data_IF_355113337331
#
_entry.id   IF_355113337331
#
_cell.length_a   1.000
_cell.length_b   1.000
_cell.length_c   1.000
_cell.angle_alpha   90.00
_cell.angle_beta   90.00
_cell.angle_gamma   90.00
#
_symmetry.space_group_name_H-M   'P 1'
#
loop_
_entity.id
_entity.type
_entity.pdbx_description
1 polymer ?
#
# COMPACT_ATOMS: atom_id res chain seq x y z
N UNK A 1 -26.79 -22.89 -3.58
CA UNK A 1 -26.50 -21.71 -3.76
C UNK A 1 -25.12 -22.02 -4.80
N UNK A 2 -25.02 -20.99 -6.12
CA UNK A 2 -24.01 -21.27 -6.97
C UNK A 2 -22.80 -20.70 -6.34
N UNK A 3 -21.58 -21.61 -6.53
CA UNK A 3 -20.22 -20.79 -6.14
C UNK A 3 -19.64 -20.60 -8.08
N UNK A 4 -19.44 -19.43 -7.63
CA UNK A 4 -18.69 -18.60 -9.34
C UNK A 4 -16.80 -18.31 -9.10
N UNK A 5 -16.47 -19.87 -9.96
CA UNK A 5 -15.16 -19.30 -10.06
C UNK A 5 -14.66 -18.19 -10.57
N UNK A 6 -14.16 -16.81 -10.57
CA UNK A 6 -14.26 -15.59 -11.45
C UNK A 6 -12.40 -15.70 -11.57
N UNK A 7 -11.58 -15.92 -12.79
CA UNK A 7 -10.49 -15.85 -13.26
C UNK A 7 -10.08 -14.48 -13.07
N UNK A 8 -9.15 -13.60 -12.33
CA UNK A 8 -8.26 -12.64 -12.53
C UNK A 8 -6.86 -12.62 -13.09
N UNK A 9 -6.21 -11.74 -14.06
CA UNK A 9 -5.00 -11.62 -14.79
C UNK A 9 -3.92 -10.73 -13.57
N UNK A 10 -2.76 -11.48 -13.78
CA UNK A 10 -1.60 -9.59 -13.40
C UNK A 10 -2.35 -9.28 -13.44
N UNK A 11 -1.54 -7.84 -12.62
CA UNK A 11 -1.59 -6.15 -12.43
C UNK A 11 -0.04 -5.77 -13.08
N UNK A 12 -0.22 -4.81 -13.72
CA UNK A 12 0.81 -4.08 -14.24
C UNK A 12 0.41 -3.10 -15.19
N UNK A 13 1.55 -2.18 -15.53
CA UNK A 13 1.53 -0.97 -16.13
C UNK A 13 1.82 -1.79 -17.71
N UNK A 14 0.56 -1.87 -18.54
CA UNK A 14 0.83 -2.22 -19.90
C UNK A 14 1.84 -2.06 -20.73
N UNK A 15 2.84 -0.64 -20.08
CA UNK A 15 4.26 -1.25 -21.57
C UNK A 15 4.95 -1.18 -20.51
N UNK A 16 4.89 -1.65 -19.36
CA UNK A 16 5.97 -2.59 -18.96
C UNK A 16 5.86 -3.95 -18.97
N UNK A 17 7.17 -4.62 -18.74
CA UNK A 17 7.40 -6.35 -18.89
C UNK A 17 6.79 -6.92 -17.53
N UNK A 18 7.20 -6.27 -16.11
CA UNK A 18 6.53 -7.10 -15.20
C UNK A 18 5.25 -6.71 -14.85
N UNK A 19 4.77 -7.95 -14.18
CA UNK A 19 3.07 -8.02 -13.80
C UNK A 19 3.52 -8.28 -12.15
N UNK A 20 2.79 -7.72 -11.24
CA UNK A 20 2.02 -8.38 -10.02
C UNK A 20 0.93 -9.41 -9.68
N UNK A 21 1.44 -10.74 -9.54
CA UNK A 21 0.24 -11.81 -9.36
C UNK A 21 -0.39 -11.91 -8.21
N UNK A 22 -0.14 -10.77 -7.25
CA UNK A 22 -0.55 -11.14 -5.77
C UNK A 22 -0.73 -9.74 -5.13
N UNK A 23 -1.87 -9.44 -4.21
CA UNK A 23 -1.69 -8.84 -2.77
C UNK A 23 0.12 -8.55 -2.24
N UNK A 24 0.61 -7.22 -2.10
CA UNK A 24 1.55 -7.55 -1.42
C UNK A 24 1.55 -6.62 -0.02
N UNK A 25 2.56 -7.47 0.99
CA UNK A 25 2.55 -7.10 2.00
C UNK A 25 4.22 -6.85 2.61
N UNK A 26 4.99 -5.78 2.43
CA UNK A 26 5.75 -5.63 2.62
C UNK A 26 6.88 -4.59 3.37
N UNK A 27 7.79 -4.42 3.93
CA UNK A 27 8.30 -3.04 4.62
C UNK A 27 9.74 -3.00 3.94
N UNK A 28 9.82 -1.77 4.14
CA UNK A 28 11.05 -0.88 3.71
C UNK A 28 12.13 -1.36 4.41
N UNK A 29 12.36 -1.87 5.48
CA UNK A 29 13.35 -2.85 5.82
C UNK A 29 13.14 -3.57 6.71
N UNK A 30 14.21 -4.80 6.88
CA UNK A 30 13.25 -5.27 8.02
C UNK A 30 14.40 -5.07 9.47
N UNK A 31 15.43 -4.29 9.30
CA UNK A 31 16.91 -4.33 10.00
C UNK A 31 17.16 -2.54 10.18
N UNK A 32 17.24 -2.64 11.69
CA UNK A 32 18.12 -0.91 11.78
C UNK A 32 18.48 -0.24 10.51
N UNK A 33 17.85 0.87 10.10
CA UNK A 33 17.95 1.49 9.01
C UNK A 33 18.62 3.13 8.98
N UNK A 34 19.05 3.29 10.70
CA UNK A 34 19.82 4.06 10.99
C UNK A 34 21.45 3.90 11.32
N UNK A 35 21.84 3.50 9.86
CA UNK A 35 23.38 3.24 9.77
C UNK A 35 24.35 2.97 11.01
N UNK A 36 24.06 2.21 12.00
CA UNK A 36 25.28 1.32 12.62
C UNK A 36 25.87 0.83 11.69
N UNK A 37 26.95 0.95 10.67
CA UNK A 37 27.73 0.29 10.30
C UNK A 37 28.67 -0.65 10.92
N UNK A 38 29.22 -0.70 12.15
CA UNK A 38 30.22 -1.20 12.79
C UNK A 38 29.63 -2.22 13.94
N UNK A 39 28.35 -2.34 14.08
CA UNK A 39 27.41 -3.50 14.36
C UNK A 39 28.79 -5.16 14.14
N UNK A 40 29.16 -5.65 15.09
CA UNK A 40 29.47 -6.95 15.26
C UNK A 40 28.34 -8.01 14.74
N UNK A 41 26.99 -7.37 14.99
CA UNK A 41 26.02 -8.79 15.17
C UNK A 41 25.40 -8.04 13.95
N UNK A 42 25.07 -7.10 13.08
CA UNK A 42 24.42 -6.66 11.77
C UNK A 42 23.42 -7.78 11.77
N UNK A 43 24.15 -8.88 11.16
CA UNK A 43 23.84 -10.14 10.08
C UNK A 43 23.28 -11.51 10.86
N UNK A 44 23.30 -11.25 12.75
CA UNK A 44 22.56 -12.06 13.02
C UNK A 44 21.57 -11.30 13.34
N UNK A 45 21.56 -10.32 13.66
CA UNK A 45 20.11 -8.93 14.04
C UNK A 45 19.53 -9.21 12.56
N UNK A 46 19.67 -8.52 11.72
CA UNK A 46 18.99 -8.73 10.22
C UNK A 46 18.14 -10.38 10.19
N UNK A 47 19.08 -11.80 10.45
CA UNK A 47 18.13 -12.54 10.05
C UNK A 47 17.11 -12.83 11.05
N UNK A 48 17.38 -12.62 12.38
CA UNK A 48 16.12 -12.49 13.65
C UNK A 48 15.14 -11.61 12.74
N UNK A 49 15.57 -10.63 12.97
CA UNK A 49 14.15 -9.60 12.41
C UNK A 49 13.82 -10.13 10.85
N UNK A 50 14.36 -10.77 9.75
CA UNK A 50 13.69 -11.19 8.68
C UNK A 50 12.44 -12.58 9.08
N UNK A 51 13.21 -13.28 10.23
CA UNK A 51 11.99 -14.09 10.46
C UNK A 51 11.46 -13.51 11.59
N UNK A 52 11.19 -12.79 11.95
CA UNK A 52 10.48 -12.19 12.87
C UNK A 52 9.24 -11.32 11.87
N UNK A 53 9.54 -10.62 10.44
CA UNK A 53 8.73 -10.12 9.67
C UNK A 53 7.74 -11.27 9.08
N UNK A 54 8.57 -12.42 8.77
CA UNK A 54 8.28 -13.32 8.23
C UNK A 54 6.73 -14.21 9.04
N UNK A 55 7.38 -14.67 10.24
CA UNK A 55 6.58 -14.82 11.18
C UNK A 55 4.99 -14.06 11.45
N UNK A 56 4.94 -12.71 11.23
CA UNK A 56 4.52 -11.85 11.22
C UNK A 56 3.56 -11.22 10.05
N UNK A 57 3.95 -12.46 8.73
CA UNK A 57 3.30 -12.23 7.27
C UNK A 57 3.46 -11.50 6.58
N UNK A 58 4.23 -11.21 6.35
CA UNK A 58 4.68 -9.94 5.27
C UNK A 58 5.54 -11.22 4.39
N UNK A 59 4.97 -10.91 2.49
CA UNK A 59 5.08 -11.48 1.63
C UNK A 59 6.46 -11.47 0.36
N UNK A 60 7.06 -10.50 0.94
CA UNK A 60 8.22 -9.25 0.83
C UNK A 60 8.67 -8.45 1.48
N UNK A 61 10.37 -8.16 1.29
CA UNK A 61 10.54 -7.43 1.90
C UNK A 61 11.43 -6.16 1.01
N UNK A 62 11.99 -5.18 1.60
CA UNK A 62 12.95 -4.43 0.66
C UNK A 62 13.86 -4.69 1.56
N UNK A 63 15.04 -3.73 0.86
CA UNK A 63 16.67 -3.62 1.71
C UNK A 63 16.77 -2.54 1.59
N UNK A 64 15.69 -1.73 1.84
CA UNK A 64 16.05 -0.60 2.06
C UNK A 64 16.93 0.31 2.43
N UNK A 65 17.75 1.23 2.76
CA UNK A 65 19.49 1.22 2.70
C UNK A 65 19.66 0.08 3.86
N UNK A 66 19.75 -1.20 3.57
CA UNK A 66 20.31 -2.17 4.24
C UNK A 66 22.27 -1.82 3.78
N UNK A 67 22.79 -2.30 5.18
CA UNK A 67 24.16 -2.44 4.70
C UNK A 67 24.56 -3.68 3.84
N UNK A 68 25.54 -3.72 3.32
CA UNK A 68 25.78 -5.04 2.22
C UNK A 68 26.11 -6.44 3.48
N UNK A 69 26.26 -6.03 4.58
CA UNK A 69 26.30 -7.18 5.36
C UNK A 69 24.96 -7.47 5.85
N UNK A 70 24.33 -7.03 6.26
CA UNK A 70 22.43 -7.09 6.20
C UNK A 70 21.51 -7.65 4.89
N UNK A 71 22.12 -7.09 3.76
CA UNK A 71 21.55 -7.33 2.71
C UNK A 71 21.84 -8.64 2.48
N UNK A 72 22.98 -9.13 2.43
CA UNK A 72 23.38 -10.46 2.32
C UNK A 72 22.84 -11.86 3.33
N UNK A 73 22.69 -11.03 4.47
CA UNK A 73 22.11 -12.12 5.76
C UNK A 73 20.56 -11.72 5.30
N UNK A 74 20.16 -11.39 4.82
CA UNK A 74 18.43 -10.85 4.56
C UNK A 74 18.02 -11.65 3.45
N UNK A 75 19.07 -11.78 2.46
CA UNK A 75 18.79 -12.20 0.95
C UNK A 75 18.38 -14.05 1.13
N UNK A 76 19.69 -14.22 1.81
CA UNK A 76 19.52 -15.97 2.28
C UNK A 76 18.66 -16.14 3.61
N UNK A 77 18.15 -15.52 4.30
CA UNK A 77 17.16 -15.74 5.03
C UNK A 77 15.66 -15.78 4.20
N UNK A 78 15.82 -15.12 3.53
CA UNK A 78 14.30 -14.73 2.59
C UNK A 78 14.40 -16.01 1.32
N UNK A 79 15.45 -16.33 1.20
CA UNK A 79 15.77 -17.48 0.24
C UNK A 79 15.12 -18.83 0.62
N UNK A 80 15.51 -18.85 2.23
CA UNK A 80 15.34 -20.52 3.60
C UNK A 80 13.49 -20.10 3.94
N UNK A 81 13.38 -19.00 3.66
CA UNK A 81 12.18 -18.64 4.03
C UNK A 81 10.95 -18.77 3.29
N UNK A 82 11.01 -18.56 1.67
CA UNK A 82 10.31 -18.31 0.47
C UNK A 82 9.77 -16.68 0.48
N UNK A 83 10.37 -16.13 0.94
CA UNK A 83 9.51 -14.89 1.17
C UNK A 83 10.46 -13.71 -0.15
N UNK A 84 10.03 -13.13 -0.77
CA UNK A 84 10.60 -12.04 -1.94
C UNK A 84 11.53 -10.72 -1.26
N UNK A 85 12.08 -10.47 -1.94
CA UNK A 85 13.12 -9.48 -1.70
C UNK A 85 12.99 -8.38 -2.84
N UNK A 86 12.93 -6.93 -2.39
CA UNK A 86 13.19 -5.70 -3.13
C UNK A 86 14.62 -5.83 -3.03
N UNK A 87 15.79 -5.92 -3.85
CA UNK A 87 17.03 -5.52 -3.36
C UNK A 87 18.06 -4.15 -3.66
N UNK A 88 18.39 -3.55 -2.66
CA UNK A 88 19.01 -2.58 -2.96
C UNK A 88 20.51 -2.78 -2.28
N UNK A 89 21.36 -1.69 -3.04
CA UNK A 89 23.03 -1.20 -2.97
C UNK A 89 23.37 0.36 -3.49
N UNK A 90 22.81 0.98 -2.54
CA UNK A 90 23.16 2.66 -2.91
C UNK A 90 24.38 2.90 -3.23
N UNK A 91 25.77 1.71 -2.89
CA UNK A 91 27.03 2.14 -3.40
C UNK A 91 27.07 2.10 -4.66
N UNK A 92 26.33 0.90 -5.27
CA UNK A 92 26.53 0.79 -6.71
C UNK A 92 25.31 0.64 -8.15
N UNK A 93 24.62 1.49 -7.67
CA UNK A 93 23.38 1.80 -8.33
C UNK A 93 22.60 3.04 -7.49
N UNK A 94 21.18 3.81 -8.39
CA UNK A 94 20.36 4.25 -7.68
C UNK A 94 20.64 5.84 -6.75
N UNK A 95 19.61 6.26 -6.33
CA UNK A 95 19.49 7.32 -5.48
C UNK A 95 18.79 7.40 -4.41
N UNK A 96 18.80 8.55 -3.86
CA UNK A 96 17.65 9.11 -2.48
C UNK A 96 18.11 10.20 -2.66
N UNK A 97 16.09 10.81 -3.10
CA UNK A 97 15.68 12.50 -2.96
C UNK A 97 16.89 13.23 -3.80
N UNK A 98 18.11 14.49 -3.74
CA UNK A 98 18.78 14.75 -4.56
C UNK A 98 20.23 14.31 -4.74
N UNK A 99 20.16 12.99 -4.12
CA UNK A 99 21.28 12.43 -3.87
C UNK A 99 21.91 11.44 -4.59
N UNK A 100 22.63 11.53 -5.65
CA UNK A 100 23.33 10.65 -6.36
C UNK A 100 24.27 10.01 -5.47
N UNK A 101 24.04 8.53 -5.35
CA UNK A 101 24.88 7.70 -4.44
C UNK A 101 26.29 6.75 -5.45
N UNK A 102 26.12 6.42 -6.71
CA UNK A 102 26.35 5.73 -7.92
C UNK A 102 26.87 6.74 -8.99
N UNK A 103 27.20 7.71 -9.40
CA UNK A 103 27.72 7.85 -10.99
C UNK A 103 27.61 7.11 -11.96
N UNK A 104 28.13 6.27 -11.92
CA UNK A 104 28.30 4.60 -13.03
C UNK A 104 27.97 3.67 -12.41
N UNK A 105 26.47 3.79 -12.93
CA UNK A 105 25.92 2.43 -12.61
C UNK A 105 26.03 1.13 -12.86
N UNK A 106 26.37 -0.03 -11.85
CA UNK A 106 26.93 -1.16 -12.10
C UNK A 106 25.74 -2.01 -11.96
N UNK A 107 24.38 -1.79 -12.02
CA UNK A 107 23.33 -2.49 -12.06
C UNK A 107 23.40 -3.58 -12.76
N UNK A 108 24.31 -3.79 -14.00
CA UNK A 108 24.24 -4.92 -14.49
C UNK A 108 24.82 -5.87 -13.73
N UNK A 109 26.06 -5.50 -13.25
CA UNK A 109 27.25 -6.29 -12.27
C UNK A 109 26.25 -7.28 -11.03
N UNK A 110 25.65 -6.31 -10.52
CA UNK A 110 24.67 -6.56 -9.47
C UNK A 110 23.34 -7.56 -9.89
N UNK A 111 23.15 -7.49 -10.79
CA UNK A 111 21.85 -8.02 -11.30
C UNK A 111 22.53 -9.36 -11.40
N UNK A 112 23.40 -9.63 -12.35
CA UNK A 112 24.15 -10.58 -12.40
C UNK A 112 24.73 -11.57 -11.51
N UNK A 113 25.23 -10.93 -10.14
CA UNK A 113 25.66 -11.67 -8.83
C UNK A 113 24.14 -11.60 -8.36
N UNK A 114 23.33 -11.43 -8.15
CA UNK A 114 22.15 -11.64 -7.74
C UNK A 114 21.09 -12.58 -8.24
N UNK A 115 21.22 -13.30 -9.50
CA UNK A 115 20.98 -14.40 -9.89
C UNK A 115 20.56 -15.25 -9.70
N UNK A 116 21.61 -15.76 -8.72
CA UNK A 116 21.75 -17.14 -8.08
C UNK A 116 20.22 -17.29 -6.94
N UNK A 117 19.86 -15.98 -6.67
CA UNK A 117 18.86 -16.02 -5.47
C UNK A 117 17.71 -15.78 -6.49
N UNK A 118 16.36 -16.63 -5.55
CA UNK A 118 15.62 -16.85 -6.27
C UNK A 118 14.32 -15.79 -5.77
N UNK A 119 14.40 -15.88 -4.52
CA UNK A 119 14.07 -14.59 -3.76
C UNK A 119 13.92 -13.31 -4.34
N UNK A 120 15.08 -12.95 -4.63
CA UNK A 120 15.05 -11.54 -5.67
C UNK A 120 14.71 -11.52 -6.32
N UNK A 121 12.92 -10.74 -6.61
CA UNK A 121 12.11 -9.99 -7.02
C UNK A 121 12.26 -8.41 -8.14
N UNK A 122 13.15 -8.31 -7.25
CA UNK A 122 12.89 -6.52 -7.68
C UNK A 122 14.23 -6.35 -7.18
N UNK A 123 14.49 -4.86 -7.91
CA UNK A 123 15.50 -3.89 -7.69
C UNK A 123 15.41 -2.27 -7.09
N UNK A 124 15.20 -1.94 -6.10
CA UNK A 124 14.75 -0.65 -5.74
C UNK A 124 16.18 0.50 -5.97
N UNK A 125 15.49 1.00 -6.89
CA UNK A 125 16.41 1.63 -8.32
C UNK A 125 16.50 3.11 -7.33
N UNK A 126 15.33 4.40 -7.70
CA UNK A 126 15.30 5.24 -6.32
C UNK A 126 14.38 5.53 -5.38
N UNK A 127 14.43 6.37 -4.36
CA UNK A 127 13.90 6.53 -3.62
C UNK A 127 13.43 8.07 -3.20
N UNK A 128 12.05 8.45 -3.97
CA UNK A 128 11.72 10.13 -4.01
C UNK A 128 12.27 10.83 -5.38
N UNK A 129 12.76 10.46 -6.45
CA UNK A 129 13.79 11.30 -7.27
C UNK A 129 12.95 13.27 -7.61
N UNK A 130 13.61 13.89 -7.32
CA UNK A 130 13.28 15.29 -6.70
C UNK A 130 13.77 16.34 -8.31
N UNK A 131 14.32 16.11 -8.81
CA UNK A 131 14.82 16.48 -10.30
C UNK A 131 14.56 15.48 -11.59
N UNK A 132 14.57 16.79 -12.49
CA UNK A 132 14.02 16.00 -14.05
C UNK A 132 15.61 15.07 -14.54
N UNK A 133 16.24 15.83 -14.01
CA UNK A 133 17.88 14.78 -14.45
C UNK A 133 17.84 13.48 -13.97
N UNK A 134 17.37 13.28 -12.63
CA UNK A 134 17.32 11.81 -11.69
C UNK A 134 15.74 11.34 -12.05
N UNK A 135 15.03 11.60 -12.62
CA UNK A 135 13.86 10.98 -13.23
C UNK A 135 14.28 10.27 -14.29
N UNK A 136 15.09 10.89 -15.65
CA UNK A 136 15.53 10.44 -16.64
C UNK A 136 16.29 9.53 -16.27
N UNK A 137 17.01 9.78 -15.07
CA UNK A 137 18.27 8.29 -14.74
C UNK A 137 17.48 7.26 -14.28
N UNK A 138 16.31 7.52 -13.78
CA UNK A 138 15.43 6.40 -12.98
C UNK A 138 15.10 5.59 -14.33
N UNK A 139 14.46 6.32 -15.15
CA UNK A 139 14.10 5.92 -16.29
C UNK A 139 15.08 4.99 -17.63
N UNK A 140 16.12 5.42 -17.55
CA UNK A 140 17.75 4.03 -17.65
C UNK A 140 17.88 3.26 -17.08
N UNK A 141 17.78 3.63 -15.86
CA UNK A 141 17.75 2.02 -14.99
C UNK A 141 16.74 1.20 -14.89
N UNK A 142 15.93 1.69 -15.10
CA UNK A 142 14.36 0.80 -15.26
C UNK A 142 14.15 0.05 -16.33
N UNK A 143 14.87 0.60 -17.23
CA UNK A 143 15.34 -0.11 -18.80
C UNK A 143 16.07 -0.81 -19.10
N UNK A 144 17.40 -0.39 -18.31
CA UNK A 144 18.69 -1.44 -17.96
C UNK A 144 17.68 -2.88 -17.26
N UNK A 145 17.23 -2.51 -16.20
CA UNK A 145 16.63 -3.94 -15.14
C UNK A 145 15.49 -4.92 -16.09
N UNK A 146 14.77 -4.09 -17.16
CA UNK A 146 13.71 -4.73 -17.71
C UNK A 146 14.61 -5.76 -19.19
N UNK A 147 15.67 -4.98 -19.57
CA UNK A 147 16.35 -5.51 -20.26
C UNK A 147 17.05 -7.16 -20.36
N UNK A 148 17.49 -6.56 -19.22
CA UNK A 148 18.52 -8.18 -18.73
C UNK A 148 17.74 -9.14 -17.22
N UNK A 149 16.41 -8.45 -16.47
CA UNK A 149 16.11 -8.63 -15.83
C UNK A 149 14.43 -8.81 -15.87
N UNK A 150 13.59 -9.21 -17.21
CA UNK A 150 12.34 -8.66 -17.37
C UNK A 150 11.45 -9.61 -16.43
N UNK A 151 11.74 -9.98 -15.27
CA UNK A 151 11.26 -11.29 -14.14
C UNK A 151 11.18 -10.12 -12.91
N UNK A 152 11.89 -9.17 -13.28
CA UNK A 152 12.20 -8.05 -11.60
C UNK A 152 11.19 -6.95 -12.19
N UNK A 153 10.96 -6.60 -10.79
CA UNK A 153 10.43 -5.19 -10.26
C UNK A 153 11.62 -4.16 -9.99
N UNK A 154 11.69 -3.31 -11.59
CA UNK A 154 12.73 -1.79 -11.26
C UNK A 154 11.66 -0.96 -10.27
N UNK A 155 11.83 -0.91 -8.77
CA UNK A 155 10.97 -0.65 -8.03
C UNK A 155 10.90 0.84 -7.72
N UNK A 156 10.59 2.25 -7.30
CA UNK A 156 10.51 3.63 -7.40
C UNK A 156 9.89 4.42 -6.76
N UNK A 157 9.86 5.11 -5.74
CA UNK A 157 9.23 5.41 -4.93
C UNK A 157 8.98 7.31 -5.73
N UNK A 158 7.42 7.57 -5.59
CA UNK A 158 7.21 8.62 -5.92
C UNK A 158 7.74 9.77 -4.44
N UNK A 159 7.98 11.09 -4.14
CA UNK A 159 7.66 12.02 -3.45
C UNK A 159 6.82 12.29 -2.40
N UNK A 160 6.38 12.50 -1.65
CA UNK A 160 5.01 12.79 -0.71
C UNK A 160 4.79 14.38 -0.61
N UNK A 161 3.98 15.09 -0.86
CA UNK A 161 3.19 16.70 -0.76
C UNK A 161 4.21 17.21 0.57
N UNK A 162 4.83 16.63 1.43
CA UNK A 162 5.74 17.38 2.62
C UNK A 162 7.30 17.57 1.97
N UNK A 163 7.60 16.98 0.91
CA UNK A 163 8.85 17.11 0.00
C UNK A 163 9.17 18.66 0.22
N UNK A 164 10.44 19.10 0.18
CA UNK A 164 11.12 20.43 0.13
C UNK A 164 10.63 21.31 -1.13
N UNK A 165 10.49 21.23 -2.53
CA UNK A 165 10.00 21.09 -3.58
C UNK A 165 8.87 21.10 -4.23
N UNK A 166 7.93 20.21 -3.93
CA UNK A 166 6.58 19.61 -4.55
C UNK A 166 5.42 19.72 -3.20
N UNK A 167 4.71 20.56 -2.84
CA UNK A 167 4.01 20.73 -2.47
C UNK A 167 2.85 20.98 -2.83
N UNK A 168 1.51 21.35 -1.40
CA UNK A 168 0.09 21.72 -1.94
C UNK A 168 -0.14 22.78 -2.02
N UNK A 169 0.80 23.79 -0.48
CA UNK A 169 0.69 24.73 -0.89
C UNK A 169 1.63 25.67 -1.53
N UNK A 170 2.50 25.17 -2.62
CA UNK A 170 3.31 25.38 -3.29
C UNK A 170 2.53 25.53 -4.90
N UNK A 171 1.63 24.20 -4.64
CA UNK A 171 1.14 24.01 -6.59
C UNK A 171 1.58 23.27 -6.67
N UNK A 172 2.58 22.63 -6.55
CA UNK A 172 3.42 22.21 -7.83
C UNK A 172 3.43 20.46 -7.76
N UNK A 173 2.75 19.93 -6.66
CA UNK A 173 2.84 18.86 -6.28
C UNK A 173 1.78 17.54 -7.53
N UNK A 174 0.59 18.14 -7.80
CA UNK A 174 0.31 17.51 -8.92
C UNK A 174 1.32 17.54 -10.19
N UNK A 175 1.91 18.55 -10.37
CA UNK A 175 2.42 18.45 -11.58
C UNK A 175 3.79 17.48 -11.47
N UNK A 176 4.19 17.74 -10.06
CA UNK A 176 5.34 16.65 -10.22
C UNK A 176 4.82 14.81 -10.57
N UNK A 177 3.72 14.89 -9.73
CA UNK A 177 2.97 13.17 -9.77
C UNK A 177 2.91 12.85 -11.48
N UNK A 178 2.43 13.76 -12.00
CA UNK A 178 2.24 13.39 -13.68
C UNK A 178 3.33 13.92 -14.44
N UNK A 179 4.51 14.44 -14.07
CA UNK A 179 5.97 14.08 -14.68
C UNK A 179 6.66 12.78 -13.95
N UNK A 180 6.12 12.66 -12.96
CA UNK A 180 6.73 11.63 -12.46
C UNK A 180 6.33 10.38 -13.17
N UNK A 181 4.93 9.58 -13.23
CA UNK A 181 4.23 8.84 -13.87
C UNK A 181 4.71 8.64 -15.05
N UNK A 182 5.33 10.20 -16.06
CA UNK A 182 4.67 10.29 -17.40
C UNK A 182 6.54 9.64 -18.26
N UNK A 183 7.29 10.29 -17.22
CA UNK A 183 8.91 10.43 -17.46
C UNK A 183 9.62 9.00 -17.02
N UNK A 184 9.74 8.57 -15.49
CA UNK A 184 9.52 7.46 -15.20
C UNK A 184 9.21 6.13 -15.97
N UNK A 185 7.79 6.46 -15.65
CA UNK A 185 7.20 5.50 -16.04
C UNK A 185 6.98 4.42 -15.76
N UNK A 186 6.90 4.22 -14.32
CA UNK A 186 6.89 2.78 -13.29
C UNK A 186 6.15 2.13 -13.26
N UNK A 187 6.78 0.74 -13.32
CA UNK A 187 5.92 -0.82 -13.14
C UNK A 187 4.37 -0.75 -12.32
N UNK A 188 4.99 0.08 -11.58
CA UNK A 188 3.78 0.37 -10.00
C UNK A 188 4.25 1.97 -9.76
N UNK A 189 2.73 2.23 -9.42
CA UNK A 189 3.19 3.78 -9.03
C UNK A 189 3.09 3.61 -7.42
N UNK A 190 4.32 4.01 -7.27
CA UNK A 190 4.25 3.67 -5.35
C UNK A 190 4.65 5.28 -4.96
N UNK A 191 4.50 5.29 -3.40
CA UNK A 191 4.59 7.03 -2.78
C UNK A 191 4.06 6.38 -1.15
N UNK A 192 5.18 7.14 -0.74
CA UNK A 192 4.69 6.82 0.80
C UNK A 192 3.91 8.63 1.51
N UNK A 193 3.41 8.21 2.92
CA UNK A 193 3.25 9.28 3.44
C UNK A 193 2.98 9.22 5.22
N UNK A 194 3.66 9.92 6.52
CA UNK A 194 3.87 9.52 7.46
C UNK A 194 3.33 10.72 8.20
N UNK A 195 1.97 10.89 8.50
CA UNK A 195 0.85 11.77 9.02
C UNK A 195 1.45 11.77 10.62
N UNK A 196 1.86 11.15 11.55
CA UNK A 196 1.27 11.00 12.98
C UNK A 196 3.24 11.84 13.55
N UNK A 197 2.65 13.13 14.15
CA UNK A 197 3.68 13.74 14.59
C UNK A 197 4.35 14.86 13.72
N UNK A 198 4.06 14.87 12.38
CA UNK A 198 4.45 16.21 11.65
C UNK A 198 3.95 17.30 11.97
N UNK A 199 4.30 17.71 12.95
CA UNK A 199 3.51 18.78 13.80
C UNK A 199 3.74 20.50 13.31
N UNK A 200 5.16 20.38 12.50
CA UNK A 200 5.53 21.52 11.23
C UNK A 200 4.98 21.69 9.85
N UNK A 201 4.53 20.03 9.55
CA UNK A 201 4.04 20.54 8.37
C UNK A 201 2.22 20.03 8.15
N UNK A 202 1.82 19.65 9.08
CA UNK A 202 0.38 19.05 9.17
C UNK A 202 -0.06 20.19 10.38
N UNK A 203 0.64 20.42 11.37
CA UNK A 203 0.07 21.13 13.03
C UNK A 203 -1.26 20.27 13.38
N UNK A 204 -1.41 18.84 13.06
CA UNK A 204 -2.46 17.98 13.19
C UNK A 204 -2.47 16.94 14.97
N UNK A 205 -3.60 17.37 15.14
CA UNK A 205 -4.30 16.52 16.29
C UNK A 205 -4.75 15.11 16.26
N UNK A 206 -5.38 15.38 15.29
CA UNK A 206 -6.78 13.75 14.13
C UNK A 206 -5.63 13.53 12.95
N UNK A 207 -5.79 12.37 12.61
CA UNK A 207 -5.71 11.59 11.50
C UNK A 207 -6.59 12.17 10.04
N UNK A 208 -7.76 13.07 10.58
CA UNK A 208 -8.43 13.26 9.27
C UNK A 208 -8.40 14.93 9.06
N UNK A 209 -7.43 15.41 9.40
CA UNK A 209 -6.77 16.52 9.31
C UNK A 209 -5.81 16.55 8.53
N UNK A 210 -5.41 15.21 7.88
CA UNK A 210 -3.83 15.12 7.33
C UNK A 210 -3.82 14.87 5.90
N UNK A 211 -3.14 15.69 5.28
CA UNK A 211 -2.71 15.56 3.77
C UNK A 211 -2.63 14.28 3.10
N UNK A 212 -2.45 13.61 4.11
CA UNK A 212 -2.31 11.93 3.19
C UNK A 212 -3.91 11.30 2.55
N UNK A 213 -4.66 11.99 2.95
CA UNK A 213 -5.77 11.59 2.42
C UNK A 213 -5.81 12.51 0.92
N UNK A 214 -5.32 13.55 1.18
CA UNK A 214 -5.09 14.30 -0.62
C UNK A 214 -4.15 14.09 -1.26
N UNK A 215 -2.92 13.22 -0.81
CA UNK A 215 -2.07 12.57 -1.59
C UNK A 215 -2.80 10.99 -1.85
N UNK A 216 -3.23 10.63 -1.27
CA UNK A 216 -4.23 9.45 -1.62
C UNK A 216 -5.12 9.23 -2.84
N UNK A 217 -5.66 10.87 -2.67
CA UNK A 217 -6.63 11.01 -3.62
C UNK A 217 -6.45 11.65 -5.28
N UNK A 218 -5.15 12.30 -5.35
CA UNK A 218 -4.48 12.10 -6.25
C UNK A 218 -3.44 11.49 -7.11
N UNK A 219 -2.77 10.66 -5.94
CA UNK A 219 -1.85 9.50 -6.43
C UNK A 219 -2.90 8.21 -7.34
N UNK A 220 -4.11 8.01 -6.49
CA UNK A 220 -5.52 6.58 -7.62
C UNK A 220 -5.47 7.73 -8.51
N UNK A 221 -5.66 9.00 -8.65
CA UNK A 221 -6.43 9.48 -10.16
C UNK A 221 -5.08 9.74 -11.24
N UNK A 222 -3.79 9.63 -10.86
CA UNK A 222 -2.44 9.51 -11.84
C UNK A 222 -2.29 8.10 -12.17
N UNK A 223 -2.08 7.20 -10.79
CA UNK A 223 -2.22 5.80 -11.24
C UNK A 223 -3.07 5.16 -12.36
N UNK A 224 -4.56 5.45 -11.67
CA UNK A 224 -5.64 5.40 -12.57
C UNK A 224 -5.63 5.89 -14.77
N UNK A 225 -5.13 7.24 -14.69
CA UNK A 225 -4.70 7.90 -15.42
C UNK A 225 -3.98 7.30 -16.64
N UNK A 226 -2.90 6.78 -16.02
CA UNK A 226 -1.65 5.74 -17.08
C UNK A 226 -1.68 4.21 -16.49
N UNK A 227 -2.81 3.91 -15.94
CA UNK A 227 -2.96 2.02 -15.70
C UNK A 227 -1.84 1.50 -15.31
N UNK A 228 -1.17 2.35 -13.82
CA UNK A 228 0.10 1.10 -12.97
C UNK A 228 -1.48 1.05 -11.63
N UNK A 229 -0.93 -0.09 -10.96
CA UNK A 229 -0.86 -0.42 -9.81
C UNK A 229 -0.69 0.44 -9.00
N UNK A 230 -0.97 0.81 -7.98
CA UNK A 230 -0.87 1.74 -6.80
C UNK A 230 -0.47 0.77 -5.23
N UNK A 231 1.05 1.26 -5.24
CA UNK A 231 1.09 1.38 -3.58
C UNK A 231 1.59 2.14 -2.80
N UNK A 232 1.16 1.38 -1.97
CA UNK A 232 1.25 2.75 -0.46
C UNK A 232 2.24 2.43 0.73
N UNK A 233 3.12 3.18 0.80
CA UNK A 233 3.62 3.19 2.55
C UNK A 233 3.30 3.80 3.24
N UNK A 234 2.93 3.06 4.55
CA UNK A 234 1.75 3.69 5.51
C UNK A 234 3.20 3.80 7.40
N UNK A 235 2.88 4.59 7.46
CA UNK A 235 4.14 4.95 9.05
C UNK A 235 3.31 3.78 10.06
N UNK A 236 4.66 3.20 10.07
CA UNK A 236 4.20 2.03 10.80
C UNK A 236 5.18 1.78 12.31
N UNK A 237 6.21 3.01 12.26
CA UNK A 237 6.77 2.82 13.83
C UNK A 237 6.53 4.31 14.10
N UNK A 238 6.64 4.62 14.97
CA UNK A 238 6.75 5.92 15.71
C UNK A 238 7.96 6.75 15.35
N UNK A 239 8.12 7.13 14.42
CA UNK A 239 9.33 7.89 13.67
C UNK A 239 9.74 8.89 14.34
N UNK A 240 8.80 9.65 15.07
CA UNK A 240 8.90 11.36 15.51
C UNK A 240 8.76 11.16 16.76
N UNK A 241 8.81 10.16 17.70
CA UNK A 241 8.71 9.81 19.25
C UNK A 241 7.52 10.68 19.73
N UNK A 242 6.52 10.77 19.48
CA UNK A 242 5.59 10.97 19.97
C UNK A 242 4.49 10.28 20.77
N UNK A 243 4.29 10.85 22.47
CA UNK A 243 3.45 10.42 23.09
C UNK A 243 2.58 9.22 23.14
N UNK A 244 1.75 9.24 22.23
CA UNK A 244 0.68 8.88 21.82
C UNK A 244 1.12 8.04 20.29
N UNK A 245 1.58 6.82 19.52
CA UNK A 245 1.45 5.79 18.35
C UNK A 245 1.03 4.46 18.58
N UNK A 246 -0.14 4.44 18.24
CA UNK A 246 -1.09 2.90 18.85
C UNK A 246 -1.24 2.23 17.07
N UNK A 247 -1.16 1.13 17.66
CA UNK A 247 -2.08 0.51 16.74
C UNK A 247 -3.07 0.71 15.55
N UNK A 248 -4.04 1.00 16.41
CA UNK A 248 -5.49 1.64 15.24
C UNK A 248 -4.82 2.21 14.66
N UNK A 249 -3.88 3.04 14.89
CA UNK A 249 -3.58 4.76 13.75
C UNK A 249 -2.75 3.29 12.70
N UNK A 250 -2.19 3.06 12.74
CA UNK A 250 -0.99 1.67 11.88
C UNK A 250 -1.97 1.35 11.03
N UNK A 251 -3.51 0.69 11.11
CA UNK A 251 -4.66 0.02 11.05
C UNK A 251 -5.30 0.50 9.90
N UNK A 252 -5.57 1.98 10.52
CA UNK A 252 -6.52 3.39 10.26
C UNK A 252 -5.79 3.46 8.71
N UNK A 253 -4.13 3.61 8.36
CA UNK A 253 -3.52 4.27 7.49
C UNK A 253 -3.43 2.86 6.20
N UNK A 254 -3.11 1.57 6.84
CA UNK A 254 -3.30 0.48 5.86
C UNK A 254 -4.56 0.15 4.75
N UNK A 255 -5.19 0.64 6.20
CA UNK A 255 -6.89 0.77 5.42
C UNK A 255 -7.17 1.57 4.36
N UNK A 256 -6.79 2.49 4.83
CA UNK A 256 -6.99 4.25 3.45
C UNK A 256 -6.61 3.68 2.37
N UNK A 257 -5.15 3.41 2.31
CA UNK A 257 -4.65 2.58 1.10
C UNK A 257 -5.09 1.82 0.27
N UNK A 258 -6.01 0.80 1.11
CA UNK A 258 -7.05 -0.19 0.19
C UNK A 258 -8.36 0.15 -0.16
N UNK A 259 -8.76 1.23 0.72
CA UNK A 259 -9.89 2.28 0.47
C UNK A 259 -9.55 2.68 -1.25
N UNK A 260 -8.66 3.47 -1.24
CA UNK A 260 -8.22 3.74 -2.32
C UNK A 260 -7.52 3.11 -3.33
N UNK A 261 -7.79 1.74 -3.40
CA UNK A 261 -7.56 1.45 -4.08
C UNK A 261 -5.59 -0.18 -4.14
N UNK A 262 -5.33 0.38 -3.55
CA UNK A 262 -3.58 -0.36 -3.11
C UNK A 262 -3.44 -1.75 -3.53
N UNK A 263 -2.78 -2.17 -4.05
CA UNK A 263 -2.47 -3.42 -4.78
C UNK A 263 -1.17 -3.82 -3.45
N UNK A 264 -0.31 -2.68 -2.96
CA UNK A 264 0.68 -3.12 -1.92
C UNK A 264 0.86 -2.33 -1.37
N UNK A 265 0.81 -3.26 0.02
CA UNK A 265 0.66 -1.84 1.40
C UNK A 265 2.42 -2.00 1.96
N UNK A 266 2.87 -0.83 1.83
CA UNK A 266 4.40 -1.21 2.34
C UNK A 266 4.41 -0.66 3.70
N UNK A 267 5.15 -1.19 5.02
CA UNK A 267 5.62 -0.60 6.23
C UNK A 267 6.67 0.03 6.42
N UNK A 268 6.69 1.43 6.64
CA UNK A 268 7.47 2.29 6.91
C UNK A 268 7.90 2.41 8.49
N UNK A 269 8.94 1.57 9.27
CA UNK A 269 9.46 0.42 8.80
C UNK A 269 9.27 -0.64 9.76
N UNK A 270 9.88 -1.97 10.00
CA UNK A 270 9.00 -3.06 10.47
C UNK A 270 10.38 -2.97 11.77
N UNK A 271 11.37 -2.66 11.25
CA UNK A 271 12.03 -2.19 12.73
C UNK A 271 11.63 -1.19 13.99
N UNK A 272 12.05 -1.05 14.95
CA UNK A 272 11.52 -0.57 16.09
C UNK A 272 9.63 -0.68 16.09
N UNK A 273 9.40 -1.80 15.46
CA UNK A 273 7.84 -1.58 15.56
C UNK A 273 7.27 -3.34 15.24
N UNK A 274 7.53 -3.46 14.31
CA UNK A 274 7.22 -4.98 14.12
C UNK A 274 8.41 -6.34 14.82
N UNK A 275 9.74 -5.73 14.70
CA UNK A 275 10.86 -6.47 14.93
C UNK A 275 11.21 -5.37 16.36
N UNK A 276 12.15 -5.80 16.92
CA UNK A 276 12.83 -4.64 18.11
C UNK A 276 14.65 -4.87 17.14
N UNK A 277 15.27 -3.78 17.72
CA UNK A 277 16.41 -3.83 17.44
C UNK A 277 17.13 -4.64 17.29
N UNK A 278 17.50 -5.66 18.15
CA UNK A 278 17.96 -7.29 18.35
C UNK A 278 16.85 -8.17 17.33
N UNK A 279 15.91 -7.46 16.41
CA UNK A 279 15.22 -8.71 15.80
C UNK A 279 14.34 -9.96 16.29
N UNK A 280 14.15 -9.71 17.80
CA UNK A 280 13.11 -10.02 18.45
C UNK A 280 11.25 -9.04 17.98
N UNK A 281 10.38 -10.15 18.92
CA UNK A 281 9.37 -9.26 18.62
C UNK A 281 9.21 -8.19 19.02
N UNK A 282 8.97 -6.67 18.17
CA UNK A 282 8.66 -5.77 18.61
C UNK A 282 6.95 -5.50 19.53
N UNK A 283 6.71 -4.66 19.90
CA UNK A 283 5.47 -3.75 20.34
C UNK A 283 4.19 -4.26 19.56
N UNK A 284 4.76 -4.28 18.25
CA UNK A 284 3.35 -4.30 17.14
C UNK A 284 2.66 -5.62 16.29
N UNK A 285 4.44 -6.22 17.16
CA UNK A 285 4.12 -7.65 16.29
C UNK A 285 2.70 -8.64 16.17
N UNK A 286 2.44 -9.07 17.21
CA UNK A 286 0.68 -10.00 17.15
C UNK A 286 -0.13 -8.89 16.38
N UNK A 287 -0.23 -7.74 16.62
CA UNK A 287 -1.42 -6.97 15.73
C UNK A 287 -0.65 -6.88 14.26
N UNK A 288 0.17 -6.75 13.88
CA UNK A 288 0.35 -6.77 12.62
C UNK A 288 0.62 -8.03 12.21
N UNK A 289 1.03 -9.21 12.67
CA UNK A 289 0.60 -10.11 12.02
C UNK A 289 -0.89 -10.71 11.96
N UNK A 290 -2.06 -10.44 12.74
CA UNK A 290 -3.41 -10.72 13.24
C UNK A 290 -3.93 -9.63 11.53
N UNK A 291 -3.39 -8.96 11.11
CA UNK A 291 -4.28 -7.47 10.19
C UNK A 291 -3.49 -8.29 8.82
N UNK A 292 -1.83 -8.99 8.73
CA UNK A 292 -1.73 -9.75 7.57
C UNK A 292 -1.86 -10.54 7.14
N UNK A 293 -2.92 -11.81 8.52
CA UNK A 293 -3.78 -12.56 8.23
C UNK A 293 -4.63 -11.96 7.08
N UNK A 294 -5.62 -11.15 7.66
CA UNK A 294 -6.46 -10.93 7.11
C UNK A 294 -6.66 -10.17 5.85
N UNK A 295 -5.08 -9.80 5.32
CA UNK A 295 -5.24 -9.13 3.87
C UNK A 295 -4.72 -10.50 3.09
N UNK A 296 -4.25 -11.57 3.96
CA UNK A 296 -3.93 -12.64 3.31
C UNK A 296 -5.42 -13.20 2.42
N UNK A 297 -6.20 -13.36 3.04
CA UNK A 297 -7.30 -14.19 2.64
C UNK A 297 -7.93 -13.17 1.92
N UNK A 298 -8.41 -11.97 1.90
CA UNK A 298 -8.98 -10.82 0.93
C UNK A 298 -7.62 -10.86 0.03
N UNK A 299 -6.67 -11.09 -0.46
CA UNK A 299 -5.60 -10.74 -1.34
C UNK A 299 -6.20 -10.91 -3.17
N UNK A 300 -6.97 -12.25 -3.22
CA UNK A 300 -7.28 -12.43 -4.88
C UNK A 300 -8.59 -11.81 -4.77
N UNK A 301 -9.71 -11.41 -3.90
CA UNK A 301 -10.76 -10.11 -4.09
C UNK A 301 -10.54 -8.47 -3.99
N UNK A 302 -8.36 -8.52 -3.38
CA UNK A 302 -8.54 -7.19 -3.48
C UNK A 302 -7.56 -7.15 -5.07
N UNK A 303 -6.86 -8.33 -5.42
CA UNK A 303 -6.50 -8.09 -6.78
C UNK A 303 -7.57 -7.69 -8.08
N UNK A 304 -8.52 -8.58 -7.78
CA UNK A 304 -9.37 -8.74 -8.60
C UNK A 304 -10.67 -7.13 -8.77
N UNK A 305 -10.34 -6.32 -7.93
CA UNK A 305 -11.16 -5.43 -7.89
C UNK A 305 -10.17 -3.99 -8.65
N UNK A 306 -11.30 -3.20 -9.24
CA UNK A 306 -10.70 -1.37 -9.39
C UNK A 306 -11.48 -0.77 -8.48
N UNK A 307 -11.06 0.53 -8.41
CA UNK A 307 -11.44 1.22 -7.38
C UNK A 307 -12.29 2.31 -8.24
N UNK A 308 -13.01 2.81 -8.28
CA UNK A 308 -14.33 3.62 -9.26
C UNK A 308 -14.47 4.82 -8.44
N UNK A 309 -14.92 5.19 -7.07
CA UNK A 309 -15.31 6.27 -6.38
C UNK A 309 -14.96 6.27 -4.85
N UNK A 310 -14.23 7.38 -4.31
CA UNK A 310 -13.71 7.39 -3.20
C UNK A 310 -14.59 8.36 -2.47
N UNK A 311 -15.37 8.30 -1.15
CA UNK A 311 -16.64 9.03 -0.84
C UNK A 311 -16.12 9.42 0.87
N UNK A 312 -16.17 10.69 1.00
CA UNK A 312 -15.52 11.06 2.54
C UNK A 312 -17.09 11.63 2.95
N UNK A 313 -17.16 11.42 4.58
CA UNK A 313 -18.26 12.07 5.02
C UNK A 313 -17.57 13.52 5.07
N UNK A 314 -18.53 14.70 5.51
CA UNK A 314 -18.24 16.22 5.14
C UNK A 314 -17.13 16.56 6.53
N UNK A 315 -16.75 15.81 7.69
CA UNK A 315 -15.84 16.18 8.25
C UNK A 315 -14.27 16.07 8.39
N UNK A 316 -14.27 15.26 7.08
CA UNK A 316 -13.04 14.97 6.36
C UNK A 316 -11.86 16.46 6.12
N UNK A 317 -11.08 16.62 6.66
CA UNK A 317 -10.14 17.85 6.19
C UNK A 317 -10.79 18.90 5.96
N UNK A 318 -11.35 19.30 7.38
CA UNK A 318 -12.27 20.53 7.63
C UNK A 318 -11.35 21.99 7.22
N UNK A 319 -12.17 22.65 6.27
CA UNK A 319 -11.31 23.74 5.74
C UNK A 319 -10.39 23.81 4.66
N UNK A 320 -9.78 22.89 4.75
CA UNK A 320 -8.56 22.29 3.45
C UNK A 320 -8.54 22.77 2.39
N UNK A 321 -7.99 23.28 1.70
CA UNK A 321 -8.21 24.25 0.12
C UNK A 321 -7.60 23.25 -1.03
N UNK A 322 -7.22 22.12 -0.33
CA UNK A 322 -6.72 21.31 -1.49
C UNK A 322 -7.79 20.36 -2.00
N UNK A 323 -8.49 19.41 -1.28
CA UNK A 323 -9.58 18.37 -1.36
C UNK A 323 -10.03 18.06 -2.73
N UNK A 324 -10.36 19.38 -3.30
CA UNK A 324 -11.27 20.10 -4.51
C UNK A 324 -10.80 19.33 -5.70
N UNK A 325 -12.08 18.34 -6.25
CA UNK A 325 -11.37 17.07 -7.18
C UNK A 325 -10.55 16.14 -6.78
N UNK A 326 -10.38 16.34 -5.88
CA UNK A 326 -9.42 15.04 -5.56
C UNK A 326 -10.68 12.95 -4.95
N UNK A 327 -11.48 13.59 -4.47
CA UNK A 327 -12.33 12.90 -4.17
C UNK A 327 -14.38 13.23 -5.02
N UNK A 328 -14.38 11.91 -4.89
CA UNK A 328 -15.96 11.73 -5.46
C UNK A 328 -17.13 12.10 -4.47
N UNK A 329 -18.06 12.34 -5.10
CA UNK A 329 -19.38 13.43 -4.25
C UNK A 329 -20.46 11.59 -4.13
N UNK A 330 -21.30 12.23 -3.11
CA UNK A 330 -21.96 11.14 -2.35
C UNK A 330 -23.17 10.95 -3.14
N UNK A 331 -23.88 11.96 -4.45
CA UNK A 331 -24.45 11.84 -5.28
C UNK A 331 -24.25 11.09 -6.91
N UNK A 332 -23.03 11.09 -6.94
CA UNK A 332 -22.42 9.79 -8.15
C UNK A 332 -22.27 8.76 -7.20
N UNK A 333 -22.27 8.42 -6.62
CA UNK A 333 -22.62 6.97 -5.94
C UNK A 333 -23.56 5.98 -6.71
N UNK A 334 -23.05 4.82 -7.16
CA UNK A 334 -23.73 4.09 -7.66
C UNK A 334 -24.16 2.64 -6.78
N UNK A 335 -23.89 2.76 -5.65
CA UNK A 335 -24.72 2.13 -4.68
C UNK A 335 -25.29 2.58 -3.11
N UNK A 336 -24.88 3.89 -3.25
CA UNK A 336 -25.60 4.24 -1.60
C UNK A 336 -26.23 5.54 -2.06
N UNK A 337 -27.07 5.86 -0.79
CA UNK A 337 -28.07 7.03 -1.00
C UNK A 337 -27.51 7.96 0.29
N UNK A 338 -28.09 8.83 0.79
CA UNK A 338 -28.28 9.47 1.76
C UNK A 338 -26.93 10.05 1.89
N UNK A 339 -26.17 10.46 3.32
CA UNK A 339 -25.21 10.79 4.00
C UNK A 339 -24.42 10.07 4.56
N UNK A 340 -23.09 9.82 4.05
CA UNK A 340 -22.18 9.37 5.31
C UNK A 340 -22.36 9.25 6.78
N UNK A 341 -22.28 8.41 7.64
CA UNK A 341 -21.98 9.05 8.93
C UNK A 341 -20.90 10.02 8.96
N UNK A 342 -20.56 10.35 10.13
CA UNK A 342 -19.22 11.16 10.10
C UNK A 342 -18.40 10.02 10.72
N UNK A 343 -16.68 10.24 10.60
CA UNK A 343 -15.98 9.53 10.37
C UNK A 343 -15.87 8.03 9.91
N UNK A 344 -16.85 8.55 8.52
CA UNK A 344 -16.40 7.00 7.92
C UNK A 344 -16.77 7.67 6.31
N UNK A 345 -15.54 6.68 5.69
CA UNK A 345 -15.62 6.92 4.21
C UNK A 345 -15.44 5.63 3.87
N UNK A 346 -15.72 5.62 2.39
CA UNK A 346 -16.48 4.40 1.53
C UNK A 346 -15.54 4.43 0.06
N UNK A 347 -15.30 3.30 -0.57
CA UNK A 347 -15.16 3.46 -1.55
C UNK A 347 -15.77 2.25 -2.91
N UNK A 348 -16.40 2.54 -3.62
CA UNK A 348 -16.66 1.81 -4.79
C UNK A 348 -16.08 0.85 -5.77
N UNK A 349 -16.24 -0.32 -5.96
CA UNK A 349 -15.08 -1.22 -6.59
C UNK A 349 -15.84 -2.02 -7.45
N UNK A 350 -15.13 -2.66 -8.48
CA UNK A 350 -16.00 -3.48 -9.63
C UNK A 350 -14.97 -4.19 -9.68
N UNK A 351 -15.00 -5.66 -10.30
CA UNK A 351 -14.43 -6.25 -10.72
C UNK A 351 -14.30 -6.58 -12.35
N UNK A 352 -13.91 -7.24 -13.03
CA UNK A 352 -13.66 -7.55 -14.56
C UNK A 352 -15.29 -7.85 -14.88
N UNK A 353 -15.83 -8.46 -14.26
CA UNK A 353 -16.95 -8.87 -14.67
C UNK A 353 -18.43 -8.30 -14.27
N UNK A 354 -18.30 -6.77 -13.54
CA UNK A 354 -19.47 -6.18 -12.98
C UNK A 354 -20.16 -6.39 -11.45
N UNK A 355 -19.28 -6.97 -11.02
CA UNK A 355 -19.80 -7.39 -9.91
C UNK A 355 -19.15 -6.11 -9.34
N UNK A 356 -20.22 -5.78 -8.34
CA UNK A 356 -19.71 -4.56 -7.18
C UNK A 356 -19.65 -4.07 -5.95
N UNK A 357 -18.65 -3.48 -5.49
CA UNK A 357 -18.59 -3.77 -3.87
C UNK A 357 -18.35 -2.60 -3.75
N UNK A 358 -18.31 -2.62 -2.24
CA UNK A 358 -18.10 -1.42 -1.26
C UNK A 358 -17.06 -1.59 -0.18
N UNK A 359 -16.27 -0.63 -0.31
CA UNK A 359 -15.09 -1.01 1.17
C UNK A 359 -15.77 0.43 2.06
N UNK A 360 -15.77 0.32 3.59
CA UNK A 360 -16.64 0.94 4.06
C UNK A 360 -15.31 0.45 5.53
N UNK A 361 -14.82 2.22 5.45
CA UNK A 361 -13.60 2.29 6.45
C UNK A 361 -14.06 3.43 7.31
N UNK A 362 -14.03 3.11 8.68
CA UNK A 362 -14.08 3.32 10.55
C UNK A 362 -12.78 4.44 10.39
N UNK A 363 -12.82 5.72 10.39
CA UNK A 363 -11.50 6.74 10.36
C UNK A 363 -11.25 6.81 11.77
N UNK A 364 -12.21 6.44 13.33
CA UNK A 364 -11.84 6.70 14.36
C UNK A 364 -11.01 5.64 14.42
N UNK A 365 -9.85 6.01 14.91
CA UNK A 365 -8.76 5.61 15.45
C UNK A 365 -8.59 4.72 16.69
N UNK A 366 -9.97 5.45 17.67
CA UNK A 366 -9.93 5.58 19.02
C UNK A 366 -11.32 4.65 19.58
N UNK A 367 -12.51 4.47 19.15
CA UNK A 367 -13.77 3.75 19.23
C UNK A 367 -14.25 2.86 18.21
N UNK A 368 -14.55 2.22 18.90
CA UNK A 368 -15.78 0.97 18.08
C UNK A 368 -16.82 1.88 17.47
N UNK A 369 -17.21 1.67 16.51
CA UNK A 369 -18.39 2.03 15.41
C UNK A 369 -19.43 0.82 15.04
N UNK A 370 -20.82 1.02 14.83
CA UNK A 370 -21.90 0.83 14.85
C UNK A 370 -21.83 1.37 13.57
N UNK A 371 -21.86 1.63 11.92
CA UNK A 371 -21.94 2.12 10.69
C UNK A 371 -23.18 1.56 10.19
N UNK A 372 -24.18 2.62 9.93
CA UNK A 372 -25.27 1.92 8.98
C UNK A 372 -24.89 2.84 7.53
N UNK A 373 -25.07 2.39 6.14
CA UNK A 373 -25.55 2.80 5.18
C UNK A 373 -26.97 2.29 4.29
N UNK A 374 -27.36 3.58 3.62
CA UNK A 374 -28.35 3.33 2.65
C UNK A 374 -28.18 2.89 1.39
N UNK A 375 -28.57 2.11 1.01
CA UNK A 375 -28.53 1.71 -0.60
C UNK A 375 -29.48 1.99 -1.73
N UNK A 376 -28.81 2.72 -3.05
CA UNK A 376 -29.76 3.23 -3.72
C UNK A 376 -31.23 2.58 -4.31
N UNK A 377 -31.05 0.92 -4.27
CA UNK A 377 -31.77 0.00 -4.42
C UNK A 377 -32.04 -1.04 -3.68
N UNK A 378 -32.62 -2.17 -3.35
CA UNK A 378 -32.96 -3.17 -2.45
C UNK A 378 -31.89 -4.28 -3.37
N UNK A 379 -31.13 -4.11 -2.12
CA UNK A 379 -29.71 -5.31 -2.62
C UNK A 379 -29.46 -6.40 -1.48
N UNK A 380 -29.05 -7.22 -1.82
CA UNK A 380 -28.12 -8.39 -1.34
C UNK A 380 -26.91 -7.95 -0.52
N UNK A 381 -26.72 -8.24 0.26
CA UNK A 381 -25.39 -7.67 0.95
C UNK A 381 -24.57 -8.63 1.19
N UNK A 382 -23.43 -9.09 0.91
CA UNK A 382 -22.71 -9.84 1.15
C UNK A 382 -20.88 -9.50 1.87
N UNK A 383 -20.79 -10.19 2.82
CA UNK A 383 -19.33 -9.23 3.17
C UNK A 383 -18.21 -10.52 2.95
N UNK A 384 -17.60 -9.88 2.39
CA UNK A 384 -16.06 -10.76 2.21
C UNK A 384 -15.05 -10.80 3.41
N UNK A 385 -14.84 -11.82 3.87
CA UNK A 385 -14.42 -11.85 5.24
C UNK A 385 -13.17 -11.88 5.45
N UNK A 386 -12.26 -11.18 6.21
CA UNK A 386 -10.77 -11.47 6.16
C UNK A 386 -10.51 -12.07 6.72
N UNK A 387 -11.71 -13.01 7.78
CA UNK A 387 -11.11 -14.29 8.11
C UNK A 387 -11.08 -16.18 7.72
N UNK A 388 -11.22 -16.18 6.42
CA UNK A 388 -11.20 -17.18 5.65
C UNK A 388 -11.55 -16.66 4.29
N UNK A 389 -11.80 -15.54 3.92
CA UNK A 389 -11.62 -15.18 2.42
C UNK A 389 -13.16 -14.96 1.61
N UNK A 390 -14.28 -16.13 1.97
CA UNK A 390 -15.60 -16.25 1.81
C UNK A 390 -16.38 -15.26 2.14
N UNK A 391 -17.65 -15.15 1.32
CA UNK A 391 -18.64 -14.44 1.04
C UNK A 391 -20.05 -14.70 2.09
N UNK A 392 -20.55 -13.93 2.96
CA UNK A 392 -21.46 -14.34 4.18
C UNK A 392 -22.65 -13.32 3.67
N UNK A 393 -23.73 -13.52 3.58
CA UNK A 393 -25.17 -12.50 3.67
C UNK A 393 -24.99 -12.24 4.86
N UNK A 394 -24.80 -10.77 5.31
CA UNK A 394 -25.38 -10.23 6.57
C UNK A 394 -26.50 -9.31 5.91
N UNK A 395 -26.82 -9.06 4.73
CA UNK A 395 -28.64 -8.84 4.71
C UNK A 395 -29.14 -8.86 3.52
N UNK A 396 -30.05 -9.70 3.70
CA UNK A 396 -31.31 -9.64 2.43
C UNK A 396 -32.17 -8.84 1.97
N UNK A 397 -32.14 -8.65 0.68
CA UNK A 397 -33.65 -7.74 0.55
C UNK A 397 -33.53 -6.24 1.16
N UNK A 398 -32.79 -5.52 1.30
CA UNK A 398 -32.19 -4.28 2.47
C UNK A 398 -32.18 -3.39 1.18
N UNK A 399 -32.83 -2.07 1.93
CA UNK A 399 -32.67 -0.64 1.47
C UNK A 399 -31.42 -0.32 2.67
N UNK A 400 -31.04 -0.71 3.65
CA UNK A 400 -29.70 -0.34 4.48
C UNK A 400 -29.28 -1.48 5.04
N UNK A 401 -27.99 -0.80 5.64
CA UNK A 401 -27.12 -2.61 6.34
C UNK A 401 -26.46 -1.88 7.53
N UNK A 402 -26.19 -2.88 8.36
CA UNK A 402 -25.35 -2.02 9.43
C UNK A 402 -23.80 -3.14 10.06
N UNK A 403 -22.99 -2.63 10.22
CA UNK A 403 -22.13 -3.53 10.51
C UNK A 403 -20.96 -2.77 11.78
N UNK A 404 -20.81 -3.35 13.02
CA UNK A 404 -19.88 -2.82 13.77
C UNK A 404 -18.22 -2.96 13.06
N UNK A 405 -17.86 -2.06 13.80
CA UNK A 405 -16.34 -1.86 13.41
C UNK A 405 -15.45 -1.48 14.74
N UNK A 406 -14.03 -2.19 14.15
CA UNK A 406 -13.22 -2.13 15.88
C UNK A 406 -12.71 -0.73 15.20
N UNK A 407 -11.50 0.08 15.81
CA UNK A 407 -11.06 1.77 15.50
C UNK A 407 -10.16 1.42 14.27
N UNK A 408 -10.21 2.16 13.45
CA UNK A 408 -9.84 2.24 12.31
C UNK A 408 -9.64 0.84 11.74
N UNK A 409 -10.80 0.03 11.28
CA UNK A 409 -11.08 -0.69 10.59
C UNK A 409 -11.87 -0.58 8.97
N UNK A 410 -11.43 -1.55 8.21
CA UNK A 410 -12.32 -1.65 6.71
C UNK A 410 -12.95 -2.72 6.68
N UNK A 411 -14.23 -2.78 6.28
CA UNK A 411 -14.78 -4.18 5.76
C UNK A 411 -15.28 -3.96 4.74
N UNK A 412 -15.27 -5.41 4.03
CA UNK A 412 -15.55 -5.19 2.13
C UNK A 412 -16.94 -6.09 1.96
N UNK A 413 -17.63 -5.37 1.70
CA UNK A 413 -19.09 -5.60 0.87
C UNK A 413 -19.33 -6.21 -0.09
N UNK A 414 -19.48 -6.99 -1.15
CA UNK A 414 -20.42 -6.81 -2.11
C UNK A 414 -21.81 -6.86 -2.50
N UNK A 415 -22.60 -5.91 -3.54
CA UNK A 415 -23.54 -4.95 -3.29
C UNK A 415 -24.37 -6.23 -4.36
N UNK A 416 -24.88 -7.19 -4.20
CA UNK A 416 -25.93 -8.26 -5.21
C UNK A 416 -27.45 -7.33 -5.38
N UNK A 417 -27.72 -6.86 -6.75
CA UNK A 417 -29.58 -6.54 -6.65
C UNK A 417 -30.13 -7.79 -6.17
N UNK A 418 -31.40 -7.51 -5.56
CA UNK A 418 -32.44 -8.96 -4.32
C UNK A 418 -32.81 -9.44 -6.02
N UNK A 419 -32.91 -8.75 -6.70
CA UNK A 419 -33.45 -9.87 -7.98
C UNK A 419 -33.06 -10.72 -8.64
N UNK A 420 -31.52 -10.44 -8.17
CA UNK A 420 -30.14 -11.68 -9.02
C UNK A 420 -30.30 -12.99 -8.00
N UNK A 421 -30.43 -13.99 -9.02
CA UNK A 421 -30.13 -15.93 -8.36
C UNK A 421 -28.67 -15.23 -7.25
N UNK A 422 -28.84 -15.83 -5.90
CA UNK A 422 -27.87 -15.71 -5.08
C UNK A 422 -26.75 -16.61 -5.64
N UNK A 423 -25.13 -16.14 -5.69
CA UNK A 423 -24.25 -16.86 -6.16
C UNK A 423 -23.26 -16.35 -5.46
N UNK A 424 -22.07 -16.61 -4.44
CA UNK A 424 -20.49 -17.07 -4.20
C UNK A 424 -19.47 -16.50 -5.21
N UNK A 425 -18.79 -15.61 -5.19
CA UNK A 425 -17.38 -15.41 -6.32
C UNK A 425 -16.42 -15.69 -5.49
N UNK A 426 -15.28 -16.33 -5.71
CA UNK A 426 -13.91 -17.11 -5.11
C UNK A 426 -12.65 -16.12 -6.75
N UNK A 427 -12.06 -15.52 -6.64
CA UNK A 427 -11.41 -15.23 -7.51
C UNK A 427 -10.06 -16.09 -7.24
N UNK A 428 -9.48 -16.86 -8.92
CA UNK A 428 -8.32 -17.00 -9.35
C UNK A 428 -7.43 -16.48 -10.01
N UNK A 429 -6.31 -16.62 -9.79
CA UNK A 429 -5.12 -16.24 -10.55
C UNK A 429 -5.25 -17.15 -11.59
N UNK A 430 -5.33 -16.49 -13.32
CA UNK A 430 -5.42 -17.20 -14.52
C UNK A 430 -3.61 -16.78 -15.26
N UNK A 431 -3.13 -17.59 -15.16
CA UNK A 431 -1.50 -17.67 -15.23
C UNK A 431 -1.33 -17.74 -16.69
#
# INVERSE_FOLDING_TARGET
>A
MEKKMLPRKPLGNPRRLWQQDRFVLSTFSAGDVFFRFDDPDAAEKMRRSVKTCADAGFNMLELGWATPVQSEAAVRMCEQLGIDVIYQNLKRYGGMNERIFCEESDLPGVMNEMRRWKSIKGFYIWDEPAKEAQMIETRRLIDICERERPDCLPFVVALPSYGENFTWQNGLYPGYLEKYATVIDPVIFSFDYYPVGMTEHDGIRQMDETLMWCDLGITRKVAERHDMPLWFYYQGQNLHHVDEFIFPMVRLMMNAGVLYGAKGLQHYTACEAVADLDGNRGEFFEEQKAIHAHFRELGNTLMALKCKRVIHDDTLLPGCPYKAGLFDDMEDSALLSGKLPERVSVSEHEDGFGNRYLMVLNRDYRLEREISLELKALGRVWEVSGEDGYQHIVAEDAEAFSANYVPGELRIFRIQPACEDTFEIEYYLDK
#
